data_IF_868698879198
#
_entry.id   IF_868698879198
#
_cell.length_a   1.000
_cell.length_b   1.000
_cell.length_c   1.000
_cell.angle_alpha   90.00
_cell.angle_beta   90.00
_cell.angle_gamma   90.00
#
_symmetry.space_group_name_H-M   'P 1'
#
loop_
_entity.id
_entity.type
_entity.pdbx_description
1 polymer ?
#
# COMPACT_ATOMS: atom_id res chain seq x y z
N UNK A 1 32.05 -46.30 16.61
CA UNK A 1 32.18 -44.01 16.51
C UNK A 1 30.35 -43.77 16.40
N UNK A 2 30.03 -43.41 17.72
CA UNK A 2 28.80 -42.83 17.49
C UNK A 2 28.47 -42.10 16.60
N UNK A 3 27.60 -41.63 15.62
CA UNK A 3 27.21 -40.63 14.84
C UNK A 3 26.46 -39.58 15.66
N UNK A 4 27.12 -38.52 15.91
CA UNK A 4 26.42 -37.25 16.59
C UNK A 4 25.50 -37.07 15.85
N UNK A 5 24.03 -36.98 16.01
CA UNK A 5 22.85 -36.80 15.27
C UNK A 5 22.64 -34.87 15.81
N UNK A 6 23.22 -34.61 14.41
CA UNK A 6 23.29 -32.21 14.37
C UNK A 6 21.78 -32.49 14.89
N UNK A 7 21.85 -31.81 16.16
CA UNK A 7 20.87 -31.14 16.92
C UNK A 7 20.17 -29.83 16.17
N UNK A 8 19.16 -29.89 15.06
CA UNK A 8 18.67 -28.62 14.87
C UNK A 8 18.84 -27.91 15.87
N UNK A 9 19.96 -26.28 14.68
CA UNK A 9 19.65 -25.11 15.71
C UNK A 9 18.49 -24.25 15.61
N UNK A 10 18.42 -23.54 16.99
CA UNK A 10 17.01 -22.86 17.38
C UNK A 10 17.09 -21.67 16.20
N UNK A 11 15.81 -21.99 16.02
CA UNK A 11 15.43 -21.25 14.62
C UNK A 11 15.75 -19.49 14.90
N UNK A 12 17.01 -19.46 13.84
CA UNK A 12 17.24 -17.30 14.29
C UNK A 12 16.34 -16.43 14.19
N UNK A 13 16.06 -15.81 15.14
CA UNK A 13 15.38 -14.72 15.47
C UNK A 13 15.34 -14.38 14.05
N UNK A 14 13.94 -13.89 13.40
CA UNK A 14 13.62 -13.15 12.29
C UNK A 14 14.22 -11.46 12.53
N UNK A 15 15.04 -11.07 11.61
CA UNK A 15 15.39 -9.75 12.16
C UNK A 15 14.23 -9.11 12.56
N UNK A 16 14.17 -7.77 13.66
CA UNK A 16 13.35 -7.23 13.67
C UNK A 16 13.56 -6.11 12.76
N UNK A 17 12.52 -6.68 11.81
CA UNK A 17 11.96 -5.41 11.13
C UNK A 17 11.52 -4.02 11.05
N UNK A 18 12.54 -3.40 11.14
CA UNK A 18 12.03 -1.75 12.02
C UNK A 18 10.99 -1.34 11.90
N UNK A 19 9.42 -1.39 12.20
CA UNK A 19 8.34 -1.12 12.14
C UNK A 19 8.18 -0.02 11.31
N UNK A 20 9.03 1.13 11.28
CA UNK A 20 8.94 2.41 10.28
C UNK A 20 9.61 1.66 9.24
N UNK A 21 10.14 1.01 9.04
CA UNK A 21 10.49 0.43 7.37
C UNK A 21 9.33 -0.13 6.87
N UNK A 22 8.71 -1.07 7.53
CA UNK A 22 7.47 -1.59 6.98
C UNK A 22 6.21 -1.12 7.12
N UNK A 23 6.20 0.30 7.62
CA UNK A 23 4.91 1.18 7.17
C UNK A 23 5.57 1.92 6.10
N UNK A 24 7.16 2.63 5.95
CA UNK A 24 7.02 3.47 4.61
C UNK A 24 7.33 2.19 3.40
N UNK A 25 7.87 1.31 3.76
CA UNK A 25 7.66 0.12 2.75
C UNK A 25 6.23 -0.11 2.29
N UNK A 26 5.44 -0.17 3.30
CA UNK A 26 3.90 -0.71 2.80
C UNK A 26 3.46 -0.68 1.97
N UNK A 27 3.28 -1.47 0.79
CA UNK A 27 2.36 -1.15 -0.98
C UNK A 27 0.90 -0.46 -0.38
N UNK A 28 0.47 0.42 -1.16
CA UNK A 28 -0.68 0.91 -1.66
C UNK A 28 -1.45 -0.15 -1.61
N UNK A 29 -2.67 -0.05 -0.54
CA UNK A 29 -3.60 -0.98 -0.95
C UNK A 29 -4.64 -1.00 -2.12
N UNK A 30 -5.48 -1.55 -3.03
CA UNK A 30 -6.34 -1.06 -3.76
C UNK A 30 -7.34 -0.32 -3.25
N UNK A 31 -7.56 -0.40 -1.82
CA UNK A 31 -9.01 0.35 -1.70
C UNK A 31 -7.82 2.38 -1.73
N UNK A 32 -6.24 2.13 -1.45
CA UNK A 32 -5.87 3.76 -1.62
C UNK A 32 -5.67 3.92 -2.91
N UNK A 33 -5.43 3.07 -3.97
CA UNK A 33 -5.90 3.16 -5.19
C UNK A 33 -7.02 3.64 -6.07
N UNK A 34 -7.59 3.32 -5.29
CA UNK A 34 -9.38 3.32 -5.98
C UNK A 34 -9.59 4.70 -5.27
N UNK A 35 -9.16 5.04 -4.04
CA UNK A 35 -9.69 6.65 -3.64
C UNK A 35 -9.32 7.18 -4.22
N UNK A 36 -7.74 7.49 -4.76
CA UNK A 36 -7.32 8.73 -5.42
C UNK A 36 -7.76 8.50 -6.53
N UNK A 37 -7.88 8.08 -7.65
CA UNK A 37 -8.84 7.57 -9.01
C UNK A 37 -10.56 8.30 -8.41
N UNK A 38 -11.06 7.82 -7.70
CA UNK A 38 -12.56 8.45 -7.49
C UNK A 38 -11.76 9.78 -6.85
N UNK A 39 -10.96 10.49 -6.28
CA UNK A 39 -10.93 11.81 -6.19
C UNK A 39 -10.81 12.71 -7.31
N UNK A 40 -9.86 12.02 -8.56
CA UNK A 40 -9.53 13.03 -9.37
C UNK A 40 -10.39 12.89 -10.81
N UNK A 41 -11.51 12.05 -10.29
CA UNK A 41 -12.64 11.76 -11.41
C UNK A 41 -14.17 12.45 -11.07
N UNK A 42 -13.99 12.75 -9.18
CA UNK A 42 -14.77 13.87 -8.62
C UNK A 42 -14.04 15.15 -8.95
N UNK A 43 -12.92 15.87 -8.94
CA UNK A 43 -12.46 16.78 -9.53
C UNK A 43 -13.26 17.32 -10.83
N UNK A 44 -12.65 16.23 -12.20
CA UNK A 44 -12.90 16.13 -13.07
C UNK A 44 -14.47 16.48 -13.66
N UNK A 45 -15.41 15.88 -12.69
CA UNK A 45 -16.99 16.13 -12.80
C UNK A 45 -17.53 17.51 -12.68
N UNK A 46 -16.89 17.69 -11.21
CA UNK A 46 -16.92 19.70 -10.51
C UNK A 46 -16.53 20.41 -11.27
N UNK A 47 -15.43 20.37 -12.23
CA UNK A 47 -14.80 21.22 -13.72
C UNK A 47 -15.59 21.21 -14.68
N UNK A 48 -16.52 19.96 -15.44
CA UNK A 48 -17.33 19.82 -16.11
C UNK A 48 -18.64 20.94 -16.07
N UNK A 49 -19.19 20.06 -14.78
CA UNK A 49 -20.39 21.00 -14.33
C UNK A 49 -20.14 22.83 -14.09
N UNK A 50 -19.35 23.28 -14.08
CA UNK A 50 -18.72 24.44 -13.92
C UNK A 50 -18.92 24.86 -15.33
N UNK A 51 -18.20 24.31 -16.24
CA UNK A 51 -17.66 24.83 -17.54
C UNK A 51 -18.98 24.35 -18.31
N UNK A 52 -20.20 23.75 -18.25
CA UNK A 52 -21.69 23.39 -18.69
C UNK A 52 -22.13 24.79 -18.17
N UNK A 53 -21.78 25.12 -17.00
CA UNK A 53 -23.00 26.15 -15.89
C UNK A 53 -22.43 27.32 -16.79
N UNK A 54 -21.65 27.48 -16.97
CA UNK A 54 -20.68 28.65 -17.41
C UNK A 54 -20.98 28.93 -18.82
N UNK A 55 -20.82 28.17 -19.87
CA UNK A 55 -21.10 28.05 -21.26
C UNK A 55 -22.74 28.12 -21.52
N UNK A 56 -23.90 28.05 -20.65
CA UNK A 56 -25.49 28.34 -21.00
C UNK A 56 -25.39 27.03 -21.64
N UNK A 57 -25.60 26.11 -21.40
CA UNK A 57 -26.78 25.06 -21.49
C UNK A 57 -28.48 25.35 -20.87
#
# INVERSE_FOLDING_TARGET
>A
MAKVKKRRQPKKKLPQVSEKNRIYNRKRTFAEKFLLVMGILIVLSMVLTLVITRNGF
#
